data_IF_522043473612
#
_entry.id   IF_522043473612
#
_cell.length_a   1.000
_cell.length_b   1.000
_cell.length_c   1.000
_cell.angle_alpha   90.00
_cell.angle_beta   90.00
_cell.angle_gamma   90.00
#
_symmetry.space_group_name_H-M   'P 1'
#
loop_
_entity.id
_entity.type
_entity.pdbx_description
1 polymer ?
#
# COMPACT_ATOMS: atom_id res chain seq x y z
N UNK A 1 24.42 12.47 -21.99
CA UNK A 1 23.33 12.57 -21.44
C UNK A 1 22.67 13.04 -20.70
N UNK A 2 22.22 14.04 -20.86
CA UNK A 2 22.07 14.91 -19.52
C UNK A 2 20.98 14.47 -18.63
N UNK A 3 20.79 14.26 -17.42
CA UNK A 3 19.48 13.97 -16.86
C UNK A 3 18.87 15.28 -16.79
N UNK A 4 17.64 15.32 -17.52
CA UNK A 4 16.42 16.52 -17.51
C UNK A 4 16.32 16.56 -16.21
N UNK A 5 16.94 17.29 -15.11
CA UNK A 5 16.08 17.32 -14.06
C UNK A 5 14.37 17.81 -14.23
N UNK A 6 13.57 17.02 -13.75
CA UNK A 6 12.19 17.53 -13.78
C UNK A 6 12.00 18.30 -12.83
N UNK A 7 11.73 19.45 -12.94
CA UNK A 7 11.17 19.94 -10.69
C UNK A 7 10.11 19.64 -10.57
N UNK A 8 10.28 19.37 -8.72
CA UNK A 8 9.24 19.20 -8.26
C UNK A 8 8.40 20.82 -7.47
N UNK A 9 7.20 20.56 -7.74
CA UNK A 9 6.21 21.52 -6.81
C UNK A 9 5.35 21.15 -5.77
N UNK A 10 5.93 21.37 -4.58
CA UNK A 10 5.06 21.68 -3.28
C UNK A 10 3.40 22.25 -3.26
N UNK A 11 2.54 21.54 -3.82
CA UNK A 11 0.86 21.55 -3.31
C UNK A 11 0.69 21.41 -2.33
N UNK A 12 0.13 22.28 -1.27
CA UNK A 12 -0.37 22.72 -0.20
C UNK A 12 -2.01 22.30 -0.40
N UNK A 13 -2.43 21.70 -0.14
CA UNK A 13 -4.17 21.45 0.46
C UNK A 13 -4.41 21.77 1.75
N UNK A 14 -5.18 23.38 1.63
CA UNK A 14 -5.84 23.36 3.31
C UNK A 14 -7.58 23.77 3.04
N UNK A 15 -8.36 23.04 4.27
CA UNK A 15 -9.26 22.37 4.34
C UNK A 15 -10.18 24.17 4.73
N UNK A 16 -11.00 24.65 3.57
CA UNK A 16 -11.33 26.05 4.10
C UNK A 16 -13.02 25.60 3.50
N UNK A 17 -13.72 25.59 4.40
CA UNK A 17 -15.16 25.23 4.52
C UNK A 17 -15.46 24.11 4.16
N UNK A 18 -16.04 23.74 2.69
CA UNK A 18 -16.47 23.01 1.87
C UNK A 18 -15.57 22.42 0.66
N UNK A 19 -14.31 23.49 1.25
CA UNK A 19 -13.16 23.09 -0.32
C UNK A 19 -11.98 22.65 0.81
N UNK A 20 -11.33 22.40 -0.62
CA UNK A 20 -9.87 22.53 -0.29
C UNK A 20 -9.19 23.56 -1.10
N UNK A 21 -8.83 25.03 -0.22
CA UNK A 21 -7.78 25.49 -0.98
C UNK A 21 -6.20 25.00 -1.27
N UNK A 22 -6.15 25.25 -2.72
CA UNK A 22 -4.48 24.42 -2.98
C UNK A 22 -4.16 25.74 -3.58
N UNK A 23 -2.47 26.05 -2.83
CA UNK A 23 -1.29 26.47 -3.42
C UNK A 23 0.06 26.38 -3.34
N UNK A 24 0.86 26.58 -4.12
CA UNK A 24 2.04 26.11 -4.58
C UNK A 24 2.92 26.74 -3.84
N UNK A 25 3.89 26.22 -2.80
CA UNK A 25 4.65 26.97 -2.37
C UNK A 25 6.09 27.42 -3.21
N UNK A 26 6.31 27.17 -4.24
CA UNK A 26 7.34 28.11 -5.08
C UNK A 26 6.46 28.61 -6.22
N UNK A 27 4.95 28.90 -6.38
CA UNK A 27 4.65 29.31 -7.09
C UNK A 27 3.31 30.14 -6.68
N UNK A 28 3.65 31.23 -5.89
CA UNK A 28 2.78 32.24 -5.08
C UNK A 28 1.50 32.47 -5.98
N UNK A 29 1.65 32.79 -7.51
CA UNK A 29 0.44 33.15 -8.21
C UNK A 29 -0.30 31.90 -8.52
N UNK A 30 0.20 30.60 -8.06
CA UNK A 30 -1.15 29.53 -8.79
C UNK A 30 -1.95 29.14 -6.97
N UNK A 31 -3.27 29.67 -7.70
CA UNK A 31 -4.69 29.31 -7.07
C UNK A 31 -5.21 28.50 -7.12
N UNK A 32 -5.82 27.50 -6.65
CA UNK A 32 -7.00 26.83 -7.24
C UNK A 32 -7.85 25.81 -6.17
N UNK A 33 -8.83 25.25 -6.72
CA UNK A 33 -9.66 24.71 -5.21
C UNK A 33 -10.02 23.31 -5.82
N UNK A 34 -10.47 22.50 -4.98
CA UNK A 34 -11.34 21.16 -5.13
C UNK A 34 -12.42 20.73 -3.73
N UNK A 35 -13.08 20.32 -4.16
CA UNK A 35 -14.36 19.78 -3.08
C UNK A 35 -13.90 18.42 -2.47
N UNK A 36 -13.07 18.08 -2.92
CA UNK A 36 -12.31 16.27 -2.83
C UNK A 36 -10.89 16.23 -3.03
N UNK A 37 -10.59 15.74 -1.94
CA UNK A 37 -8.65 16.17 -2.17
C UNK A 37 -8.38 15.14 -3.28
N UNK A 38 -8.75 13.86 -3.48
CA UNK A 38 -8.36 13.21 -4.60
C UNK A 38 -8.52 14.21 -6.03
N UNK A 39 -9.09 15.76 -6.06
CA UNK A 39 -8.65 16.00 -7.25
C UNK A 39 -7.70 17.27 -7.00
N UNK A 40 -7.50 17.04 -5.39
CA UNK A 40 -6.44 18.55 -5.43
C UNK A 40 -5.07 18.38 -6.78
N UNK A 41 -4.58 17.16 -6.53
CA UNK A 41 -3.12 16.93 -7.55
C UNK A 41 -3.86 17.30 -8.96
N UNK A 42 -4.71 17.18 -9.29
CA UNK A 42 -5.12 17.02 -11.07
C UNK A 42 -5.31 18.61 -11.07
N UNK A 43 -6.09 19.24 -10.06
CA UNK A 43 -6.35 20.82 -10.09
C UNK A 43 -4.88 21.87 -9.59
N UNK A 44 -3.83 21.15 -9.03
CA UNK A 44 -2.72 22.06 -9.31
C UNK A 44 -2.21 21.74 -9.79
N UNK A 45 -1.76 20.72 -10.86
CA UNK A 45 -1.11 20.55 -11.81
C UNK A 45 -1.67 20.97 -12.99
N UNK A 46 -2.74 21.47 -13.47
CA UNK A 46 -3.25 22.51 -14.14
C UNK A 46 -2.98 23.53 -14.57
N UNK A 47 -2.92 24.23 -13.06
CA UNK A 47 -3.03 25.55 -13.03
C UNK A 47 -1.44 25.68 -12.79
N UNK A 48 -0.96 25.19 -12.39
CA UNK A 48 0.97 25.55 -13.12
C UNK A 48 0.77 25.06 -14.56
N UNK A 49 0.82 24.32 -15.08
CA UNK A 49 0.75 24.26 -16.25
C UNK A 49 0.33 24.96 -17.04
N UNK A 50 -1.00 25.96 -17.23
CA UNK A 50 -1.54 26.61 -17.72
C UNK A 50 -0.92 28.07 -16.94
N UNK A 51 -0.16 28.40 -16.21
CA UNK A 51 0.47 29.69 -15.67
C UNK A 51 1.68 29.62 -16.24
N UNK A 52 2.68 28.44 -15.74
CA UNK A 52 4.18 28.23 -17.05
C UNK A 52 3.98 28.30 -17.87
N UNK A 53 2.66 27.72 -18.70
CA UNK A 53 2.98 27.57 -20.26
C UNK A 53 3.60 26.30 -20.84
N UNK A 54 3.60 25.34 -19.51
CA UNK A 54 4.43 23.73 -19.99
C UNK A 54 3.94 22.77 -19.54
N UNK A 55 3.80 21.63 -20.68
CA UNK A 55 3.47 20.65 -20.47
C UNK A 55 3.01 19.93 -18.75
N UNK A 56 2.00 19.17 -19.00
CA UNK A 56 1.64 19.05 -17.16
C UNK A 56 2.55 16.98 -17.06
N UNK A 57 3.09 16.99 -17.57
CA UNK A 57 4.18 15.97 -17.89
C UNK A 57 5.48 16.47 -17.34
N UNK A 58 5.79 17.25 -17.82
CA UNK A 58 7.05 18.58 -17.53
C UNK A 58 7.46 18.69 -16.47
N UNK A 59 6.60 18.31 -15.51
CA UNK A 59 6.69 18.71 -13.55
C UNK A 59 6.38 17.26 -12.85
N UNK A 60 6.66 17.43 -11.51
CA UNK A 60 6.11 16.68 -10.92
C UNK A 60 5.91 16.96 -9.64
N UNK A 61 5.00 16.55 -8.75
CA UNK A 61 3.99 17.32 -7.36
C UNK A 61 3.89 16.47 -6.04
N UNK A 62 4.59 17.16 -5.05
CA UNK A 62 4.47 16.63 -3.75
C UNK A 62 3.42 17.28 -3.23
N UNK A 63 2.49 16.42 -2.78
CA UNK A 63 1.10 17.09 -1.90
C UNK A 63 1.19 16.69 -0.46
N UNK A 64 0.73 18.31 0.18
CA UNK A 64 1.02 17.89 0.95
C UNK A 64 -0.22 18.72 2.01
N UNK A 65 -1.33 17.88 2.66
CA UNK A 65 -2.21 18.51 3.44
C UNK A 65 -2.12 19.40 4.87
N UNK A 66 -2.37 20.51 4.94
CA UNK A 66 -2.79 21.35 6.01
C UNK A 66 -3.51 20.17 6.96
N UNK A 67 -2.94 20.04 7.96
CA UNK A 67 -4.48 19.69 9.00
C UNK A 67 -3.29 20.24 10.53
N UNK A 68 -5.05 19.98 11.19
CA UNK A 68 -4.39 20.71 12.98
C UNK A 68 -3.41 19.77 13.64
N UNK A 69 -2.92 19.60 14.29
CA UNK A 69 -2.08 18.79 14.63
C UNK A 69 -2.28 17.66 15.69
N UNK A 70 -3.59 17.78 16.09
CA UNK A 70 -4.05 16.44 16.92
C UNK A 70 -4.66 15.73 15.50
N UNK A 71 -5.42 16.55 14.17
CA UNK A 71 -5.85 15.78 13.65
C UNK A 71 -4.56 14.86 12.73
N UNK A 72 -3.45 15.28 12.30
CA UNK A 72 -2.08 14.87 11.84
C UNK A 72 -1.82 13.88 12.44
N UNK A 73 -1.96 13.68 14.09
CA UNK A 73 -1.60 13.05 15.06
C UNK A 73 -2.25 11.67 15.20
N UNK A 74 -4.00 11.57 14.84
CA UNK A 74 -4.65 10.72 14.93
C UNK A 74 -4.99 9.96 13.56
N UNK A 75 -4.13 10.94 12.75
CA UNK A 75 -3.44 9.74 11.04
C UNK A 75 -2.51 8.83 11.17
N UNK A 76 -1.31 9.58 11.97
CA UNK A 76 -0.46 8.91 12.17
C UNK A 76 -0.59 7.23 12.80
N UNK A 77 -0.83 7.98 14.19
CA UNK A 77 -1.54 6.63 14.98
C UNK A 77 -2.24 5.84 14.57
N UNK A 78 -3.48 5.59 13.23
CA UNK A 78 -3.97 5.24 12.62
C UNK A 78 -3.03 4.24 11.39
N UNK A 79 -1.95 5.11 11.01
CA UNK A 79 -1.22 4.40 10.23
C UNK A 79 -0.54 3.35 10.98
N UNK A 80 0.32 3.85 12.06
CA UNK A 80 0.90 2.79 12.61
C UNK A 80 -0.07 1.60 13.57
N UNK A 81 -0.85 1.90 13.72
CA UNK A 81 -2.04 0.78 14.76
C UNK A 81 -2.67 -0.44 13.34
N UNK A 82 -2.64 0.31 12.31
CA UNK A 82 -3.04 -0.57 10.97
C UNK A 82 -1.42 -1.31 10.86
N UNK A 83 -0.38 -0.55 10.47
CA UNK A 83 0.72 -1.59 9.87
C UNK A 83 1.52 -2.62 11.38
N UNK A 84 1.41 -2.53 12.88
CA UNK A 84 1.25 -2.97 13.81
C UNK A 84 0.35 -4.49 13.26
N UNK A 85 -0.92 -3.86 13.16
CA UNK A 85 -1.78 -4.96 12.94
C UNK A 85 -1.48 -6.09 12.08
N UNK A 86 -0.84 -5.52 10.42
CA UNK A 86 -0.76 -6.59 9.57
C UNK A 86 0.72 -7.04 10.18
N UNK A 87 1.33 -6.69 10.66
CA UNK A 87 2.65 -7.52 10.85
C UNK A 87 2.54 -8.39 12.04
N UNK A 88 1.16 -8.52 13.31
CA UNK A 88 0.85 -8.81 13.97
C UNK A 88 0.42 -10.36 13.39
N UNK A 89 -0.47 -9.93 12.92
CA UNK A 89 -1.38 -11.46 11.81
C UNK A 89 -0.34 -11.79 10.87
N UNK A 90 0.69 -11.35 10.72
CA UNK A 90 1.85 -12.21 9.95
C UNK A 90 2.12 -13.32 10.88
N UNK A 91 3.12 -12.38 12.04
CA UNK A 91 3.73 -13.71 13.18
C UNK A 91 2.55 -14.48 13.82
N UNK A 92 1.50 -14.11 14.05
CA UNK A 92 0.51 -15.17 14.70
C UNK A 92 0.25 -16.53 13.66
N UNK A 93 -0.18 -15.86 11.87
CA UNK A 93 -0.19 -17.14 10.85
C UNK A 93 1.14 -17.86 10.90
N UNK A 94 2.24 -17.20 10.83
CA UNK A 94 3.43 -18.29 10.85
C UNK A 94 3.77 -18.98 12.27
N UNK A 95 3.50 -18.32 13.35
CA UNK A 95 3.65 -19.48 14.39
C UNK A 95 2.68 -20.10 14.59
N UNK A 96 0.97 -20.08 14.12
CA UNK A 96 0.03 -21.18 14.31
C UNK A 96 0.58 -21.91 13.29
N UNK A 97 1.18 -22.08 12.01
CA UNK A 97 1.42 -23.33 11.11
C UNK A 97 2.31 -23.81 11.83
N UNK A 98 3.83 -23.24 12.38
CA UNK A 98 4.60 -24.22 12.96
C UNK A 98 4.18 -24.94 14.39
N UNK A 99 3.39 -24.22 15.24
CA UNK A 99 1.92 -25.40 16.25
C UNK A 99 1.73 -26.04 15.59
N UNK A 100 0.69 -26.06 14.63
CA UNK A 100 0.23 -27.04 13.94
C UNK A 100 0.93 -27.92 13.67
N UNK A 101 2.15 -27.95 13.02
CA UNK A 101 2.86 -28.73 11.88
C UNK A 101 3.57 -29.33 13.56
N UNK A 102 4.27 -28.92 14.47
CA UNK A 102 4.97 -29.65 15.51
C UNK A 102 3.82 -30.85 16.52
N UNK A 103 2.12 -30.20 16.08
CA UNK A 103 1.11 -31.16 17.21
C UNK A 103 1.04 -32.17 16.56
N UNK A 104 1.17 -32.19 14.96
CA UNK A 104 0.86 -33.25 14.26
C UNK A 104 1.59 -34.02 13.91
N UNK A 105 3.17 -33.92 14.02
CA UNK A 105 4.53 -34.54 14.09
C UNK A 105 4.34 -35.21 15.38
N UNK A 106 3.94 -34.74 16.09
CA UNK A 106 3.74 -35.43 17.62
C UNK A 106 2.38 -37.08 17.19
N UNK A 107 1.94 -36.96 16.44
CA UNK A 107 0.73 -37.74 16.17
C UNK A 107 -0.77 -37.57 16.67
N UNK A 108 -0.89 -36.31 17.28
CA UNK A 108 -2.11 -35.60 17.10
C UNK A 108 -3.38 -35.62 16.75
N UNK A 109 -4.09 -36.28 16.77
CA UNK A 109 -5.42 -35.92 15.66
C UNK A 109 -5.97 -34.72 15.81
N UNK A 110 -5.92 -34.29 14.55
CA UNK A 110 -6.39 -32.88 13.91
C UNK A 110 -7.13 -31.73 15.01
N UNK A 111 -8.48 -32.74 14.97
CA UNK A 111 -9.68 -31.93 16.12
C UNK A 111 -8.87 -31.83 17.56
N UNK A 112 -7.88 -32.15 18.11
CA UNK A 112 -7.39 -32.27 19.58
C UNK A 112 -6.65 -30.89 19.15
N UNK A 113 -5.56 -31.05 18.16
CA UNK A 113 -4.55 -29.78 17.54
C UNK A 113 -5.40 -28.48 17.59
N UNK A 114 -6.67 -28.75 16.55
CA UNK A 114 -8.13 -27.54 16.86
C UNK A 114 -8.21 -27.39 18.35
N UNK A 115 -8.66 -27.76 19.23
CA UNK A 115 -9.08 -27.28 20.68
C UNK A 115 -8.11 -27.08 21.14
N UNK A 116 -6.71 -27.06 21.32
CA UNK A 116 -5.70 -26.99 21.61
C UNK A 116 -4.83 -25.25 21.25
N UNK A 117 -5.68 -24.64 20.17
CA UNK A 117 -5.21 -23.97 19.42
C UNK A 117 -5.97 -22.60 19.05
N UNK A 118 -7.09 -22.95 19.99
CA UNK A 118 -8.69 -22.63 19.55
C UNK A 118 -8.67 -22.18 17.79
N UNK A 119 -8.78 -23.16 17.69
CA UNK A 119 -8.75 -23.24 15.56
C UNK A 119 -9.73 -24.38 15.54
N UNK A 120 -10.26 -23.72 14.40
CA UNK A 120 -11.77 -25.11 13.51
C UNK A 120 -10.70 -26.41 12.85
N UNK A 121 -11.01 -27.44 13.22
CA UNK A 121 -10.56 -28.56 12.29
C UNK A 121 -10.32 -27.81 10.82
N UNK A 122 -10.86 -27.06 10.49
CA UNK A 122 -10.81 -27.19 8.58
C UNK A 122 -9.71 -26.39 8.59
N UNK A 123 -9.54 -25.24 9.69
CA UNK A 123 -8.17 -24.67 9.76
C UNK A 123 -6.66 -24.42 9.93
N UNK A 124 -7.17 -26.04 10.72
CA UNK A 124 -6.27 -27.07 11.23
C UNK A 124 -5.55 -27.73 9.98
N UNK A 125 -6.75 -28.53 9.49
CA UNK A 125 -6.23 -29.25 7.63
C UNK A 125 -5.76 -28.51 6.99
N UNK A 126 -6.46 -26.66 6.88
CA UNK A 126 -5.74 -25.59 5.59
C UNK A 126 -3.85 -25.46 5.74
N UNK A 127 -3.78 -25.32 7.36
CA UNK A 127 -2.50 -25.00 7.83
C UNK A 127 -1.25 -25.78 7.52
N UNK A 128 -1.58 -27.54 7.85
CA UNK A 128 -1.11 -28.29 7.30
C UNK A 128 -0.65 -28.34 5.58
N UNK A 129 -1.96 -28.11 4.86
CA UNK A 129 -1.94 -28.04 3.21
C UNK A 129 -0.69 -27.00 3.12
N UNK A 130 -0.77 -25.81 3.45
CA UNK A 130 -0.33 -24.53 3.32
C UNK A 130 1.23 -24.90 3.45
N UNK A 131 1.81 -25.78 4.47
CA UNK A 131 3.24 -25.96 4.81
C UNK A 131 3.79 -26.84 3.84
N UNK A 132 3.25 -27.80 3.02
CA UNK A 132 3.94 -28.58 2.11
C UNK A 132 4.59 -27.83 1.12
N UNK A 133 5.90 -27.82 0.63
CA UNK A 133 6.81 -26.80 -0.13
C UNK A 133 6.62 -26.85 -1.16
N UNK A 134 6.38 -25.53 -1.70
CA UNK A 134 5.74 -25.44 -3.12
C UNK A 134 7.16 -25.77 -4.18
N UNK A 135 7.00 -27.21 -4.35
CA UNK A 135 7.63 -27.79 -5.53
C UNK A 135 7.01 -27.47 -6.99
N UNK A 136 6.84 -26.46 -7.38
CA UNK A 136 6.27 -25.72 -8.32
C UNK A 136 7.58 -25.65 -9.71
N UNK A 137 8.15 -26.86 -9.83
CA UNK A 137 8.74 -26.24 -11.53
C UNK A 137 8.08 -26.21 -12.09
N UNK A 138 7.82 -25.32 -12.76
CA UNK A 138 7.21 -24.81 -14.29
C UNK A 138 7.81 -25.46 -15.14
N UNK A 139 7.89 -27.01 -15.94
CA UNK A 139 8.47 -27.07 -17.12
C UNK A 139 8.51 -26.09 -18.33
N UNK A 140 10.02 -26.18 -18.76
CA UNK A 140 10.40 -25.64 -19.79
C UNK A 140 9.81 -25.52 -21.02
N UNK A 141 8.72 -25.14 -21.56
CA UNK A 141 7.88 -24.72 -22.45
C UNK A 141 9.17 -25.22 -24.21
N UNK A 142 9.41 -26.49 -24.13
CA UNK A 142 10.45 -26.72 -25.55
C UNK A 142 9.58 -25.89 -26.31
N UNK A 143 10.20 -25.04 -26.99
CA UNK A 143 10.16 -24.49 -29.00
C UNK A 143 10.85 -25.71 -29.37
N UNK A 144 10.09 -26.31 -30.35
CA UNK A 144 9.96 -27.26 -31.16
C UNK A 144 10.11 -26.74 -32.28
N UNK A 145 11.56 -27.16 -32.92
CA UNK A 145 12.27 -26.42 -34.45
C UNK A 145 10.71 -27.56 -35.19
N UNK A 146 11.00 -26.15 -36.63
CA UNK A 146 9.88 -26.69 -37.76
C UNK A 146 10.40 -25.50 -38.23
N UNK A 147 11.28 -25.20 -39.51
CA UNK A 147 11.66 -26.39 -40.39
C UNK A 147 10.38 -26.74 -41.90
N UNK A 148 10.88 -25.54 -42.91
CA UNK A 148 9.75 -25.26 -44.02
C UNK A 148 9.81 -23.83 -44.77
#
# INVERSE_FOLDING_TARGET
MVACVRPNYTVTAERAGAWWAITVDELPGVFSQARRLDRVEAMAGDAIALLLGVPRDSFDLILREKLTTDAQRAVTEAFEARAKAIAGQRVASERSRVAVQALADLGLPQRDIGRLLDLSHQRVAQLLVSTAPTTGERPARTARAGGG
#
